data_IF_893408960608
#
_entry.id   IF_893408960608
#
_cell.length_a   1.000
_cell.length_b   1.000
_cell.length_c   1.000
_cell.angle_alpha   90.00
_cell.angle_beta   90.00
_cell.angle_gamma   90.00
#
_symmetry.space_group_name_H-M   'P 1'
#
loop_
_entity.id
_entity.type
_entity.pdbx_description
1 polymer ?
#
# COMPACT_ATOMS: atom_id res chain seq x y z
N UNK A 1 -17.96 50.65 -79.30
CA UNK A 1 -18.59 49.18 -78.40
C UNK A 1 -17.64 48.41 -77.81
N UNK A 2 -17.13 48.38 -76.74
CA UNK A 2 -16.21 47.36 -75.88
C UNK A 2 -17.22 46.59 -74.52
N UNK A 3 -16.78 45.47 -74.47
CA UNK A 3 -17.29 44.77 -73.23
C UNK A 3 -15.90 44.71 -72.23
N UNK A 4 -16.17 44.65 -70.83
CA UNK A 4 -14.96 44.06 -69.89
C UNK A 4 -15.37 44.64 -68.94
N UNK A 5 -16.60 44.28 -67.51
CA UNK A 5 -16.20 42.84 -66.94
C UNK A 5 -15.27 42.26 -66.46
N UNK A 6 -15.34 42.03 -64.69
CA UNK A 6 -14.24 41.48 -64.38
C UNK A 6 -12.79 42.24 -63.51
N UNK A 7 -12.49 41.88 -62.12
CA UNK A 7 -12.80 41.21 -61.03
C UNK A 7 -12.32 42.10 -59.85
N UNK A 8 -12.96 41.59 -58.64
CA UNK A 8 -12.35 41.89 -57.15
C UNK A 8 -11.79 41.27 -57.09
N UNK A 9 -10.68 41.89 -56.33
CA UNK A 9 -9.43 41.23 -55.53
C UNK A 9 -9.44 42.44 -53.68
N UNK A 10 -9.68 41.52 -52.80
CA UNK A 10 -9.71 40.66 -51.93
C UNK A 10 -8.28 41.03 -51.26
N UNK A 11 -7.72 41.36 -50.37
CA UNK A 11 -6.71 41.56 -49.30
C UNK A 11 -7.09 41.63 -48.05
N UNK A 12 -7.53 40.25 -47.87
CA UNK A 12 -7.39 39.90 -46.18
C UNK A 12 -6.16 40.35 -45.55
N UNK A 13 -6.16 41.39 -44.47
CA UNK A 13 -5.46 41.17 -43.44
C UNK A 13 -5.53 40.36 -42.31
N UNK A 14 -4.08 39.48 -42.56
CA UNK A 14 -4.09 38.07 -41.53
C UNK A 14 -4.00 38.74 -40.51
N UNK A 15 -4.76 38.43 -39.21
CA UNK A 15 -4.72 38.24 -37.79
C UNK A 15 -3.71 37.14 -37.61
N UNK A 16 -2.68 37.56 -37.21
CA UNK A 16 -1.50 36.85 -36.07
C UNK A 16 -1.92 36.91 -35.04
N UNK A 17 -2.83 36.07 -34.46
CA UNK A 17 -2.59 35.85 -33.04
C UNK A 17 -2.15 34.97 -32.44
N UNK A 18 -1.33 35.92 -31.43
CA UNK A 18 -0.22 34.84 -30.69
C UNK A 18 -0.24 33.56 -30.08
N UNK A 19 0.15 32.79 -30.65
CA UNK A 19 -0.22 31.27 -30.10
C UNK A 19 1.10 31.51 -29.44
N UNK A 20 1.21 31.85 -28.12
CA UNK A 20 1.39 32.03 -26.60
C UNK A 20 0.82 30.58 -26.26
N UNK A 21 1.77 29.18 -26.60
CA UNK A 21 1.41 28.08 -26.34
C UNK A 21 2.21 27.98 -24.41
N UNK A 22 0.87 27.86 -23.83
CA UNK A 22 0.79 27.87 -22.29
C UNK A 22 1.64 26.62 -22.39
N UNK A 23 3.11 26.61 -22.10
CA UNK A 23 4.18 25.55 -21.21
C UNK A 23 3.47 25.49 -20.08
N UNK A 24 3.09 24.55 -19.98
CA UNK A 24 2.92 23.91 -18.54
C UNK A 24 4.03 23.95 -18.19
N UNK A 25 4.69 24.38 -17.45
CA UNK A 25 5.94 24.20 -16.61
C UNK A 25 5.00 23.98 -14.59
N UNK A 26 4.40 23.18 -14.96
CA UNK A 26 4.18 22.07 -13.47
C UNK A 26 6.18 22.06 -13.45
N UNK A 27 6.66 22.19 -12.46
CA UNK A 27 8.29 21.88 -12.43
C UNK A 27 8.14 20.53 -12.44
N UNK A 28 9.05 20.20 -13.25
CA UNK A 28 9.33 18.88 -13.57
C UNK A 28 9.80 17.56 -12.33
N UNK A 29 7.93 17.38 -11.96
CA UNK A 29 7.83 16.89 -10.46
C UNK A 29 8.20 15.19 -10.48
N UNK A 30 8.65 14.66 -11.68
CA UNK A 30 8.97 13.53 -11.96
C UNK A 30 9.67 12.87 -13.05
N UNK A 31 10.69 11.84 -13.12
CA UNK A 31 11.50 11.57 -14.19
C UNK A 31 11.32 9.89 -14.58
N UNK A 32 12.04 9.37 -15.38
CA UNK A 32 12.04 7.82 -16.06
C UNK A 32 13.33 7.80 -15.32
N UNK A 33 13.21 5.82 -14.37
CA UNK A 33 14.26 5.14 -14.32
C UNK A 33 14.31 4.27 -15.28
N UNK A 34 15.76 3.63 -15.84
CA UNK A 34 15.50 2.32 -16.66
C UNK A 34 16.99 1.83 -15.92
N UNK A 35 16.87 0.54 -15.79
CA UNK A 35 18.00 -0.22 -15.37
C UNK A 35 17.74 -1.71 -16.14
N UNK A 36 18.29 -2.54 -15.85
CA UNK A 36 18.82 -4.17 -16.07
C UNK A 36 18.21 -5.01 -14.74
N UNK A 37 18.43 -6.43 -14.35
CA UNK A 37 18.54 -6.98 -13.45
C UNK A 37 19.51 -8.34 -14.34
N UNK A 38 20.36 -8.75 -13.50
CA UNK A 38 21.31 -9.21 -13.98
C UNK A 38 20.75 -11.04 -13.42
N UNK A 39 19.98 -11.25 -12.66
CA UNK A 39 19.19 -12.39 -12.53
C UNK A 39 17.60 -12.02 -12.16
N UNK A 40 16.48 -12.53 -12.77
CA UNK A 40 14.96 -12.58 -12.64
C UNK A 40 14.48 -13.50 -12.87
N UNK A 41 13.25 -13.82 -12.59
CA UNK A 41 12.10 -14.46 -12.92
C UNK A 41 11.49 -13.56 -13.68
N UNK A 42 10.80 -13.80 -14.80
CA UNK A 42 9.92 -12.78 -15.03
C UNK A 42 8.43 -12.83 -15.21
N UNK A 43 8.17 -14.20 -14.13
CA UNK A 43 7.20 -14.45 -13.73
C UNK A 43 7.17 -13.19 -11.97
N UNK A 44 7.67 -13.42 -11.79
CA UNK A 44 7.95 -12.82 -9.74
C UNK A 44 8.29 -11.55 -10.23
N UNK A 45 9.17 -11.02 -11.17
CA UNK A 45 9.86 -9.56 -10.97
C UNK A 45 9.34 -8.55 -10.98
N UNK A 46 9.58 -7.84 -10.43
CA UNK A 46 9.18 -6.56 -9.94
C UNK A 46 9.58 -5.45 -9.39
N UNK A 47 9.90 -4.10 -10.02
CA UNK A 47 10.85 -2.66 -9.35
C UNK A 47 9.59 -1.82 -9.28
N UNK A 48 9.55 -1.51 -8.12
CA UNK A 48 9.24 -0.05 -7.50
C UNK A 48 10.04 0.50 -7.09
N UNK A 49 9.41 1.67 -6.40
CA UNK A 49 9.80 3.05 -5.91
C UNK A 49 9.25 3.10 -4.28
N UNK A 50 10.31 2.32 -3.26
CA UNK A 50 10.18 2.65 -1.73
C UNK A 50 9.37 3.86 -1.14
N UNK A 51 8.36 3.79 -1.02
CA UNK A 51 7.47 4.72 -0.54
C UNK A 51 6.05 5.17 -1.03
N UNK A 52 6.29 4.71 -2.54
CA UNK A 52 5.91 5.40 -3.73
C UNK A 52 5.24 4.14 -4.74
N UNK A 53 4.27 2.64 -4.23
CA UNK A 53 3.82 0.95 -4.79
C UNK A 53 3.14 1.39 -5.64
N UNK A 54 2.62 2.68 -5.93
CA UNK A 54 2.02 2.53 -7.03
C UNK A 54 2.87 3.15 -8.29
N UNK A 55 4.38 3.40 -8.42
CA UNK A 55 5.52 3.67 -9.56
C UNK A 55 6.12 2.51 -9.72
N UNK A 56 5.94 0.99 -10.66
CA UNK A 56 6.09 -0.03 -10.85
C UNK A 56 6.14 -0.05 -11.86
N UNK A 57 7.24 -1.61 -12.37
CA UNK A 57 7.12 -2.17 -13.60
C UNK A 57 7.75 -3.34 -13.55
N UNK A 58 7.49 -4.21 -14.30
CA UNK A 58 8.09 -5.55 -14.69
C UNK A 58 9.34 -5.45 -15.38
N UNK A 59 9.53 -6.67 -15.59
CA UNK A 59 11.28 -6.87 -16.43
C UNK A 59 10.93 -7.55 -17.78
N UNK A 60 10.96 -7.72 -19.22
CA UNK A 60 11.26 -7.76 -20.07
C UNK A 60 11.93 -8.75 -19.96
N UNK A 61 12.21 -9.86 -21.19
CA UNK A 61 12.55 -11.15 -21.41
C UNK A 61 14.28 -10.99 -21.38
N UNK A 62 14.46 -9.81 -21.52
CA UNK A 62 16.23 -9.38 -21.38
C UNK A 62 16.66 -9.06 -20.23
N UNK A 63 15.44 -8.63 -19.29
CA UNK A 63 15.64 -8.30 -17.59
C UNK A 63 15.56 -6.93 -17.38
N UNK A 64 15.25 -6.27 -18.36
CA UNK A 64 15.22 -4.49 -18.63
C UNK A 64 13.89 -3.95 -17.99
N UNK A 65 14.13 -3.29 -16.91
CA UNK A 65 12.74 -2.48 -16.53
C UNK A 65 12.65 -1.18 -16.90
N UNK A 66 11.53 -0.04 -16.91
CA UNK A 66 11.54 1.44 -17.09
C UNK A 66 10.20 1.32 -16.16
N UNK A 67 10.39 2.61 -15.30
CA UNK A 67 9.86 3.11 -14.71
C UNK A 67 9.33 4.74 -14.88
N UNK A 68 8.23 5.22 -15.67
CA UNK A 68 7.89 6.38 -15.34
C UNK A 68 7.22 7.07 -14.46
N UNK A 69 7.26 8.16 -14.21
CA UNK A 69 6.40 8.86 -13.11
C UNK A 69 7.32 8.60 -11.76
N UNK A 70 8.27 8.90 -11.98
CA UNK A 70 9.08 8.55 -10.67
C UNK A 70 9.43 9.65 -10.20
N UNK A 71 8.84 10.22 -8.73
CA UNK A 71 9.30 11.36 -7.78
C UNK A 71 10.16 11.94 -8.11
N UNK A 72 10.95 13.20 -8.80
CA UNK A 72 12.25 13.74 -8.50
C UNK A 72 12.80 13.57 -7.18
N UNK A 73 13.94 13.43 -6.71
CA UNK A 73 14.64 13.55 -5.52
C UNK A 73 15.42 12.51 -5.37
N UNK A 74 16.09 12.78 -4.22
CA UNK A 74 16.98 11.09 -3.65
C UNK A 74 15.82 9.83 -3.48
N UNK A 75 15.61 8.94 -4.28
CA UNK A 75 14.39 7.85 -4.36
C UNK A 75 15.48 6.37 -4.10
N UNK A 76 14.48 5.45 -3.57
CA UNK A 76 15.24 3.92 -3.70
C UNK A 76 14.31 3.22 -4.40
N UNK A 77 14.35 2.43 -5.57
CA UNK A 77 14.24 1.46 -5.68
C UNK A 77 14.31 0.13 -4.87
N UNK A 78 13.05 -0.25 -4.77
CA UNK A 78 12.50 -1.80 -4.15
C UNK A 78 12.75 -3.13 -5.60
N UNK A 79 13.61 -3.49 -5.48
CA UNK A 79 13.52 -4.78 -6.32
C UNK A 79 13.20 -6.05 -5.95
N UNK A 80 12.23 -6.94 -6.27
CA UNK A 80 12.15 -8.17 -6.30
C UNK A 80 12.37 -8.92 -7.45
N UNK A 81 13.11 -9.82 -7.46
CA UNK A 81 13.86 -10.54 -8.47
C UNK A 81 13.16 -11.83 -8.71
N UNK A 82 13.36 -12.60 -7.53
CA UNK A 82 12.95 -14.40 -8.18
C UNK A 82 11.91 -14.40 -6.40
N UNK A 83 11.17 -15.55 -6.17
CA UNK A 83 11.15 -15.77 -5.07
C UNK A 83 11.67 -15.61 -3.84
N UNK A 84 13.13 -15.65 -4.25
CA UNK A 84 14.23 -15.78 -3.00
C UNK A 84 15.07 -14.74 -2.84
N UNK A 85 15.31 -14.01 -3.92
CA UNK A 85 16.20 -12.60 -3.90
C UNK A 85 15.11 -11.18 -4.55
N UNK A 86 15.95 -10.41 -3.71
CA UNK A 86 15.53 -9.08 -3.65
C UNK A 86 16.56 -7.43 -3.79
N UNK A 87 16.34 -6.62 -4.34
CA UNK A 87 17.37 -5.47 -4.14
C UNK A 87 16.99 -4.46 -3.53
N UNK A 88 17.84 -3.48 -2.87
CA UNK A 88 17.84 -2.37 -2.42
C UNK A 88 18.66 -0.89 -3.34
N UNK A 89 18.27 -0.54 -4.12
CA UNK A 89 19.08 0.37 -4.83
C UNK A 89 18.53 1.81 -4.55
N UNK A 90 19.68 2.55 -4.18
CA UNK A 90 19.42 4.67 -4.19
C UNK A 90 19.88 5.05 -5.52
N UNK A 91 19.13 5.96 -5.50
CA UNK A 91 19.54 6.67 -6.65
C UNK A 91 18.91 8.22 -6.80
N UNK A 92 19.11 9.19 -7.33
CA UNK A 92 18.59 10.39 -7.53
C UNK A 92 18.01 10.61 -8.87
N UNK A 93 16.48 10.91 -8.82
CA UNK A 93 16.07 11.08 -10.10
C UNK A 93 15.99 12.58 -10.30
N UNK A 94 16.22 13.27 -11.15
CA UNK A 94 15.90 14.01 -12.22
C UNK A 94 14.71 14.51 -12.57
N UNK A 95 13.84 15.43 -12.99
CA UNK A 95 12.22 16.18 -13.08
C UNK A 95 12.86 16.26 -14.48
N UNK A 96 12.13 15.43 -15.28
CA UNK A 96 11.66 15.79 -16.50
C UNK A 96 13.10 15.11 -17.71
N UNK A 97 13.92 13.87 -16.42
CA UNK A 97 15.06 13.21 -17.02
C UNK A 97 14.83 11.81 -17.19
N UNK A 98 15.34 11.29 -18.19
CA UNK A 98 15.64 9.67 -17.58
C UNK A 98 16.90 9.11 -17.25
N UNK A 99 16.96 8.79 -15.87
CA UNK A 99 18.02 7.95 -15.39
C UNK A 99 18.38 6.72 -15.55
N UNK A 100 19.58 6.12 -16.48
CA UNK A 100 19.67 5.27 -16.09
C UNK A 100 20.44 4.18 -14.91
N UNK A 101 20.16 3.68 -14.41
CA UNK A 101 20.78 2.58 -13.42
C UNK A 101 21.69 1.29 -14.04
N UNK A 102 22.96 1.53 -13.13
CA UNK A 102 23.46 0.09 -13.46
C UNK A 102 23.02 -1.18 -13.16
N UNK A 103 23.24 -2.00 -13.93
CA UNK A 103 22.99 -3.78 -13.53
C UNK A 103 22.87 -3.99 -12.44
N UNK A 104 21.55 -4.15 -11.64
CA UNK A 104 21.42 -4.94 -10.54
C UNK A 104 21.45 -5.97 -10.44
N UNK A 105 22.35 -6.67 -9.10
CA UNK A 105 22.37 -7.20 -8.86
C UNK A 105 21.99 -8.02 -7.85
N UNK A 106 20.24 -8.43 -7.86
CA UNK A 106 19.78 -9.11 -6.69
C UNK A 106 20.41 -10.00 -5.69
N UNK A 107 20.23 -9.81 -4.53
CA UNK A 107 20.86 -10.88 -3.20
C UNK A 107 19.62 -11.51 -2.60
N UNK A 108 20.00 -12.49 -1.80
CA UNK A 108 19.56 -13.56 -1.35
C UNK A 108 18.48 -12.46 -0.47
N UNK A 109 17.09 -12.38 -0.06
CA UNK A 109 16.40 -11.54 0.68
C UNK A 109 16.54 -12.65 2.07
N UNK A 110 16.16 -11.35 3.08
CA UNK A 110 15.90 -11.71 4.21
C UNK A 110 13.73 -11.74 4.52
N UNK A 111 13.46 -13.04 5.16
CA UNK A 111 12.36 -13.27 5.46
C UNK A 111 11.61 -13.07 6.90
N UNK A 112 10.33 -12.29 6.94
CA UNK A 112 10.05 -12.67 8.58
C UNK A 112 9.14 -13.71 8.27
N UNK A 113 9.19 -14.51 9.25
CA UNK A 113 8.41 -15.93 10.26
C UNK A 113 7.38 -15.41 11.05
N UNK A 114 6.32 -14.66 10.70
CA UNK A 114 5.17 -13.93 11.30
C UNK A 114 4.12 -15.25 12.13
N UNK A 115 4.62 -14.87 12.99
CA UNK A 115 3.61 -16.22 14.29
C UNK A 115 2.70 -15.08 15.34
N UNK A 116 1.22 -14.93 14.99
CA UNK A 116 0.10 -14.10 15.28
C UNK A 116 -0.27 -14.76 16.58
N UNK A 117 -0.42 -13.91 17.53
CA UNK A 117 -1.34 -14.76 18.89
C UNK A 117 -2.35 -13.28 18.73
N UNK A 118 -3.64 -13.85 19.31
CA UNK A 118 -4.65 -12.36 20.01
C UNK A 118 -4.46 -12.78 21.31
N UNK A 119 -4.69 -11.36 21.85
CA UNK A 119 -5.17 -10.96 23.19
C UNK A 119 -6.60 -11.55 23.83
N UNK A 120 -6.11 -12.84 24.93
CA UNK A 120 -6.91 -13.11 25.44
C UNK A 120 -7.62 -14.52 24.64
N UNK A 121 -9.20 -14.85 24.46
CA UNK A 121 -9.72 -16.31 24.08
C UNK A 121 -10.39 -16.23 22.34
N UNK A 122 -10.10 -15.21 22.06
CA UNK A 122 -10.48 -14.63 20.88
C UNK A 122 -9.39 -15.38 19.76
N UNK A 123 -10.01 -15.97 18.21
CA UNK A 123 -9.30 -16.63 17.40
C UNK A 123 -8.26 -15.42 16.44
N UNK A 124 -7.42 -15.62 15.95
CA UNK A 124 -7.18 -14.54 14.79
C UNK A 124 -7.47 -15.74 13.32
N UNK A 125 -8.05 -14.96 12.21
CA UNK A 125 -8.76 -15.76 11.05
C UNK A 125 -8.26 -14.08 9.90
N UNK A 126 -8.03 -15.00 8.77
CA UNK A 126 -8.00 -14.16 7.53
C UNK A 126 -7.19 -12.68 7.77
N UNK A 127 -6.06 -12.62 8.72
CA UNK A 127 -5.74 -11.35 8.82
C UNK A 127 -4.78 -11.21 7.49
N UNK A 128 -4.50 -9.69 7.58
CA UNK A 128 -3.53 -9.10 6.28
C UNK A 128 -2.10 -8.49 6.68
N UNK A 129 -1.39 -8.94 6.53
CA UNK A 129 -0.42 -8.62 6.86
C UNK A 129 0.76 -7.56 5.46
N UNK A 130 0.95 -6.23 5.49
CA UNK A 130 1.84 -5.13 4.53
C UNK A 130 3.51 -4.87 5.23
N UNK A 131 3.90 -5.07 4.16
CA UNK A 131 5.22 -4.53 4.66
C UNK A 131 5.54 -2.97 3.96
N UNK A 132 5.66 -2.12 4.68
CA UNK A 132 5.40 -0.43 4.89
C UNK A 132 6.54 0.12 3.62
N UNK A 133 5.84 0.74 2.49
CA UNK A 133 6.67 1.25 1.61
C UNK A 133 7.23 -0.03 0.47
N UNK A 134 6.85 -1.13 0.59
CA UNK A 134 6.90 -2.23 -0.19
C UNK A 134 5.55 -2.33 -1.14
N UNK A 135 6.04 -3.43 -2.56
CA UNK A 135 4.64 -4.43 -2.48
C UNK A 135 3.93 -5.22 -1.75
N UNK A 136 5.34 -5.89 -0.80
CA UNK A 136 4.85 -7.05 -0.29
C UNK A 136 3.80 -6.84 0.92
N UNK A 137 2.93 -7.75 0.43
CA UNK A 137 1.35 -8.25 1.36
C UNK A 137 1.70 -9.49 1.52
N UNK A 138 0.75 -10.16 2.60
CA UNK A 138 0.16 -11.65 2.56
C UNK A 138 -1.27 -11.21 3.61
N UNK A 139 -2.08 -12.16 2.76
CA UNK A 139 -3.47 -12.49 3.67
C UNK A 139 -3.46 -13.80 3.93
N UNK A 140 -4.34 -14.09 4.34
CA UNK A 140 -4.89 -15.40 4.72
C UNK A 140 -3.82 -15.75 6.06
N UNK A 141 -3.57 -14.96 7.05
CA UNK A 141 -2.92 -15.47 8.18
C UNK A 141 -3.93 -16.14 9.18
N UNK A 142 -3.55 -16.36 10.20
CA UNK A 142 -3.98 -17.26 11.32
C UNK A 142 -3.22 -17.05 12.54
N UNK A 143 -3.83 -17.71 13.56
CA UNK A 143 -2.63 -18.10 14.63
C UNK A 143 -2.61 -19.45 14.53
N UNK A 144 -2.87 -20.43 13.98
CA UNK A 144 -2.59 -21.80 13.86
C UNK A 144 -1.43 -22.20 13.26
N UNK A 145 -1.03 -21.12 11.80
CA UNK A 145 0.43 -21.67 11.51
C UNK A 145 1.48 -20.05 10.87
N UNK A 146 2.57 -20.38 11.33
CA UNK A 146 3.28 -19.25 10.83
C UNK A 146 3.35 -19.12 9.60
N UNK A 147 3.16 -18.04 9.39
CA UNK A 147 3.79 -17.55 7.72
C UNK A 147 4.97 -16.79 7.39
N UNK A 148 5.61 -16.84 6.04
CA UNK A 148 6.42 -16.38 5.47
C UNK A 148 6.23 -15.18 4.82
N UNK A 149 6.86 -13.61 5.13
CA UNK A 149 6.37 -12.62 4.32
C UNK A 149 8.07 -12.18 4.00
N UNK A 150 7.91 -12.01 2.78
CA UNK A 150 9.25 -11.57 1.88
C UNK A 150 9.07 -12.64 0.36
N UNK A 151 10.36 -12.27 -0.22
CA UNK A 151 11.95 -11.69 0.43
C UNK A 151 11.62 -10.28 0.12
N UNK A 152 12.58 -9.81 1.33
CA UNK A 152 13.05 -8.88 1.20
C UNK A 152 14.38 -8.36 1.58
N UNK A 153 15.03 -7.60 1.13
CA UNK A 153 16.96 -6.69 0.99
C UNK A 153 16.88 -6.77 2.70
N UNK A 154 18.31 -6.74 3.00
CA UNK A 154 18.73 -6.34 4.12
C UNK A 154 18.38 -5.28 4.65
N UNK A 155 17.66 -4.47 5.51
CA UNK A 155 17.20 -3.21 6.56
C UNK A 155 15.66 -3.97 7.28
N UNK A 156 15.57 -2.63 8.00
CA UNK A 156 14.36 -2.62 8.90
C UNK A 156 13.08 -2.18 8.44
N UNK A 157 12.05 -2.50 8.46
CA UNK A 157 11.05 -2.80 7.75
C UNK A 157 9.64 -2.51 9.14
N UNK A 158 9.00 -1.73 8.56
CA UNK A 158 7.54 -1.37 9.61
C UNK A 158 6.20 -2.36 8.91
N UNK A 159 5.83 -3.14 9.52
CA UNK A 159 4.82 -4.50 9.26
C UNK A 159 3.63 -3.65 9.73
N UNK A 160 2.67 -3.50 9.50
CA UNK A 160 1.08 -3.48 9.32
C UNK A 160 0.06 -4.61 9.62
N UNK A 161 -0.17 -4.98 10.71
CA UNK A 161 -1.48 -6.13 10.65
C UNK A 161 -2.64 -5.91 10.54
N UNK A 162 -3.66 -6.23 9.88
CA UNK A 162 -5.18 -5.94 10.30
C UNK A 162 -5.58 -7.41 10.23
N UNK A 163 -6.60 -7.61 10.95
CA UNK A 163 -7.43 -8.71 11.25
C UNK A 163 -9.13 -8.28 11.62
N UNK A 164 -9.90 -8.87 10.91
CA UNK A 164 -11.82 -7.95 11.19
C UNK A 164 -11.54 -8.58 12.92
N UNK A 165 -11.93 -7.36 13.53
CA UNK A 165 -12.41 -7.70 15.16
C UNK A 165 -11.51 -7.65 15.93
N UNK A 166 -10.26 -7.23 15.27
CA UNK A 166 -9.04 -7.02 15.82
C UNK A 166 -8.38 -5.02 15.63
N UNK A 167 -8.04 -4.29 16.62
CA UNK A 167 -7.06 -3.17 16.22
C UNK A 167 -5.82 -3.51 15.43
N UNK A 168 -5.71 -2.54 14.38
CA UNK A 168 -4.49 -2.56 13.47
C UNK A 168 -3.35 -2.31 14.07
N UNK A 169 -2.29 -3.25 14.17
CA UNK A 169 -1.07 -3.51 14.54
C UNK A 169 0.14 -3.13 14.18
N UNK A 170 1.05 -2.12 13.94
CA UNK A 170 2.21 -2.08 13.91
C UNK A 170 3.32 -2.44 14.68
N UNK A 171 4.48 -3.16 14.04
CA UNK A 171 5.83 -3.63 14.46
C UNK A 171 6.69 -3.12 13.42
N UNK A 172 8.04 -3.17 14.14
CA UNK A 172 9.29 -2.76 13.07
C UNK A 172 10.13 -3.24 13.50
N UNK A 173 10.69 -4.00 12.84
CA UNK A 173 11.83 -5.20 13.07
C UNK A 173 13.00 -5.25 11.69
N UNK A 174 13.73 -6.10 11.74
CA UNK A 174 15.06 -6.20 10.37
C UNK A 174 15.17 -7.52 10.25
N UNK A 175 15.41 -7.38 8.98
CA UNK A 175 15.87 -8.78 7.98
C UNK A 175 17.78 -8.69 7.76
N UNK A 176 17.86 -9.68 7.79
CA UNK A 176 19.44 -9.98 7.21
C UNK A 176 19.33 -10.60 5.89
N UNK A 177 20.03 -11.04 4.79
CA UNK A 177 20.27 -11.52 3.99
C UNK A 177 19.96 -13.07 3.83
N UNK A 178 19.24 -13.72 3.43
CA UNK A 178 19.12 -15.53 3.39
C UNK A 178 18.43 -15.85 4.73
N UNK A 179 17.99 -14.52 5.95
CA UNK A 179 17.99 -15.67 6.61
C UNK A 179 16.71 -14.87 6.81
N UNK A 180 16.13 -15.91 8.32
CA UNK A 180 14.56 -16.11 8.64
C UNK A 180 14.68 -14.85 10.05
N UNK A 181 13.79 -14.32 10.19
CA UNK A 181 13.37 -13.81 11.27
C UNK A 181 12.56 -13.84 12.09
N UNK A 182 12.04 -14.38 13.42
CA UNK A 182 11.21 -14.62 13.61
C UNK A 182 10.14 -13.83 14.12
N UNK A 183 9.01 -12.44 14.09
CA UNK A 183 8.48 -12.18 14.37
C UNK A 183 6.62 -12.32 15.05
N UNK A 184 6.98 -12.46 16.52
CA UNK A 184 6.12 -12.48 17.32
C UNK A 184 4.96 -11.70 17.56
N UNK A 185 3.47 -11.46 16.82
CA UNK A 185 2.69 -10.08 17.09
C UNK A 185 1.56 -10.77 17.85
N UNK A 186 1.56 -9.89 18.29
CA UNK A 186 0.01 -10.22 19.17
C UNK A 186 -1.22 -8.99 19.23
N UNK A 187 -2.31 -9.25 18.53
CA UNK A 187 -3.44 -8.39 17.73
C UNK A 187 -3.88 -8.80 19.12
N UNK A 188 -4.87 -7.18 19.33
CA UNK A 188 -5.53 -7.03 20.23
C UNK A 188 -7.12 -6.47 19.83
N UNK A 189 -8.28 -7.36 20.42
CA UNK A 189 -9.66 -7.44 19.60
C UNK A 189 -10.14 -5.54 19.89
N UNK A 190 -10.80 -4.99 18.84
CA UNK A 190 -11.59 -4.16 18.77
C UNK A 190 -12.73 -4.25 19.90
N UNK A 191 -12.25 -3.88 20.95
CA UNK A 191 -13.30 -3.59 22.13
C UNK A 191 -14.63 -2.95 22.18
N UNK A 192 -15.12 -3.11 20.70
CA UNK A 192 -17.15 -2.92 21.01
C UNK A 192 -17.51 -3.91 21.95
N UNK A 193 -17.54 -3.58 23.06
CA UNK A 193 -17.38 -4.07 24.41
C UNK A 193 -18.93 -3.59 24.38
N UNK A 194 -20.43 -4.13 24.07
CA UNK A 194 -21.59 -4.58 24.05
C UNK A 194 -21.61 -5.59 24.89
N UNK A 195 -20.96 -6.46 24.59
CA UNK A 195 -20.93 -7.59 25.10
C UNK A 195 -19.94 -7.91 26.17
N UNK A 196 -18.93 -7.12 26.59
CA UNK A 196 -17.89 -7.16 27.50
C UNK A 196 -18.66 -6.63 28.69
N UNK A 197 -19.36 -5.67 28.32
CA UNK A 197 -19.74 -4.73 29.59
C UNK A 197 -21.25 -5.34 30.13
N UNK A 198 -21.69 -6.30 28.96
CA UNK A 198 -22.51 -7.20 30.17
C UNK A 198 -22.34 -8.24 30.79
N UNK A 199 -21.07 -8.49 30.73
CA UNK A 199 -20.08 -9.82 31.69
C UNK A 199 -20.03 -8.95 32.82
N UNK A 200 -19.65 -8.10 32.97
CA UNK A 200 -18.58 -7.33 34.12
C UNK A 200 -19.24 -6.35 35.11
N UNK A 201 -20.82 -5.91 34.57
CA UNK A 201 -21.80 -5.30 35.30
C UNK A 201 -22.72 -6.32 34.50
N UNK A 202 -23.46 -7.01 35.95
CA UNK A 202 -24.25 -7.59 35.95
C UNK A 202 -25.55 -6.99 35.53
N UNK A 203 -26.26 -7.29 34.78
CA UNK A 203 -27.64 -6.48 34.47
C UNK A 203 -28.45 -6.61 35.39
N UNK A 204 -28.36 -6.20 36.71
CA UNK A 204 -28.93 -6.48 37.42
C UNK A 204 -30.26 -5.58 37.62
N UNK A 205 -31.56 -6.10 37.54
CA UNK A 205 -33.01 -5.55 36.87
C UNK A 205 -33.53 -4.83 38.08
N UNK A 206 -33.73 -3.68 37.14
CA UNK A 206 -35.11 -2.69 37.42
C UNK A 206 -35.10 -1.64 36.25
N UNK A 207 -35.21 -2.17 34.92
CA UNK A 207 -35.50 -1.16 33.62
C UNK A 207 -37.14 -1.95 33.54
N UNK A 208 -38.53 -1.81 34.67
CA UNK A 208 -39.71 -1.78 34.04
C UNK A 208 -40.23 -1.36 32.70
N UNK A 209 -39.81 -1.85 31.79
CA UNK A 209 -40.71 -1.20 30.57
C UNK A 209 -41.98 -1.36 31.07
N UNK A 210 -42.68 -0.13 30.92
CA UNK A 210 -43.78 0.54 30.97
C UNK A 210 -44.68 0.54 29.67
N UNK A 211 -44.99 -0.32 29.05
CA UNK A 211 -46.06 -0.46 27.77
C UNK A 211 -47.11 -1.52 27.65
N UNK A 212 -47.87 -1.62 28.99
CA UNK A 212 -49.33 -1.93 28.47
C UNK A 212 -50.00 -1.90 29.82
N UNK A 213 -51.26 -1.65 29.17
CA UNK A 213 -52.02 -1.65 29.86
C UNK A 213 -53.22 -2.03 30.91
N UNK A 214 -52.89 -2.52 32.09
CA UNK A 214 -53.78 -2.78 33.05
C UNK A 214 -53.67 -2.34 34.42
N UNK A 215 -54.48 -1.59 35.05
CA UNK A 215 -54.48 -1.29 36.34
C UNK A 215 -54.98 -2.70 37.14
N UNK A 216 -54.33 -3.07 38.21
CA UNK A 216 -54.36 -3.96 39.19
C UNK A 216 -54.43 -2.81 40.57
N UNK A 217 -55.72 -3.22 41.32
CA UNK A 217 -55.69 -2.46 42.63
C UNK A 217 -55.00 -3.22 44.07
N UNK A 218 -54.11 -2.71 44.67
CA UNK A 218 -53.46 -2.80 45.97
C UNK A 218 -54.66 -3.37 46.81
N UNK A 219 -54.65 -5.00 47.11
CA UNK A 219 -55.12 -5.04 48.58
C UNK A 219 -54.47 -4.45 49.70
N UNK A 220 -55.25 -4.00 51.10
CA UNK A 220 -55.05 -3.46 51.95
C UNK A 220 -54.17 -4.56 53.17
N UNK A 221 -53.38 -4.26 53.87
CA UNK A 221 -52.74 -5.16 55.04
C UNK A 221 -53.07 -4.27 56.32
N UNK A 222 -53.97 -4.62 56.85
CA UNK A 222 -54.16 -4.32 58.03
C UNK A 222 -53.13 -5.54 59.02
N UNK A 223 -52.84 -4.38 59.92
CA UNK A 223 -52.15 -5.49 61.39
C UNK A 223 -51.67 -4.30 62.10
#
# INVERSE_FOLDING_TARGET
MRRQCLILTLSSLGLGLGACGSLDNEPFRAGTVRGRLTEFDPAVALVTVLGAPGVRSGVDVQGRFTLEDVPAGPAELFVLATSDKAARVPLTVQGGQSVDVADVSPRAGGTFFVKLHARGNRRVAEATVTVEGTPIEASGLDDNAPRHVGPLPTGCYGLSFSARGFISTSVQDCVDAGKQTVLNVELVPDGSSAEERCALTGCGGDGRSAMEGRGVKSPEDSH
#
